data_IF_801235224119
#
_entry.id   IF_801235224119
#
_cell.length_a   1.000
_cell.length_b   1.000
_cell.length_c   1.000
_cell.angle_alpha   90.00
_cell.angle_beta   90.00
_cell.angle_gamma   90.00
#
_symmetry.space_group_name_H-M   'P 1'
#
loop_
_entity.id
_entity.type
_entity.pdbx_description
1 polymer ?
#
# COMPACT_ATOMS: atom_id res chain seq x y z
N UNK A 1 -9.74 19.67 39.89
CA UNK A 1 -10.98 19.63 39.43
C UNK A 1 -10.71 20.54 37.96
N UNK A 2 -10.19 19.07 36.93
CA UNK A 2 -9.77 20.17 35.11
C UNK A 2 -10.72 20.38 34.69
N UNK A 3 -11.55 21.40 34.86
CA UNK A 3 -12.61 21.51 33.67
C UNK A 3 -12.07 21.46 32.07
N UNK A 4 -12.69 19.85 31.82
CA UNK A 4 -13.04 20.02 30.26
C UNK A 4 -14.07 20.72 29.56
N UNK A 5 -13.67 21.21 28.83
CA UNK A 5 -14.63 21.57 27.71
C UNK A 5 -15.38 20.40 27.12
N UNK A 6 -16.99 21.00 27.52
CA UNK A 6 -17.54 19.98 26.89
C UNK A 6 -18.39 20.00 25.48
N UNK A 7 -18.25 19.03 24.71
CA UNK A 7 -18.77 19.46 23.11
C UNK A 7 -19.16 17.93 22.92
N UNK A 8 -20.68 19.03 22.47
CA UNK A 8 -21.59 17.55 22.03
C UNK A 8 -21.56 16.50 21.14
N UNK A 9 -22.14 15.69 20.98
CA UNK A 9 -21.45 14.36 19.83
C UNK A 9 -22.37 15.48 18.38
N UNK A 10 -23.28 15.85 18.58
CA UNK A 10 -24.35 16.35 17.83
C UNK A 10 -23.98 17.74 17.04
N UNK A 11 -22.87 18.77 18.32
CA UNK A 11 -22.19 19.78 17.72
C UNK A 11 -20.98 19.61 16.48
N UNK A 12 -21.47 19.03 15.29
CA UNK A 12 -20.45 18.78 14.28
C UNK A 12 -19.30 19.83 13.91
N UNK A 13 -19.69 21.02 13.81
CA UNK A 13 -18.67 22.22 13.57
C UNK A 13 -17.93 22.31 15.02
N UNK A 14 -18.44 22.65 15.79
CA UNK A 14 -16.91 22.87 17.47
C UNK A 14 -16.80 21.14 17.35
N UNK A 15 -17.18 20.08 17.20
CA UNK A 15 -16.19 19.15 17.08
C UNK A 15 -14.84 19.37 15.94
N UNK A 16 -15.41 19.70 14.72
CA UNK A 16 -14.54 19.55 13.54
C UNK A 16 -13.36 20.41 13.45
N UNK A 17 -13.44 21.61 14.40
CA UNK A 17 -12.92 22.99 14.53
C UNK A 17 -11.95 21.96 16.16
N UNK A 18 -12.03 21.52 17.23
CA UNK A 18 -11.28 21.04 17.94
C UNK A 18 -10.58 19.67 16.92
N UNK A 19 -11.06 18.99 16.40
CA UNK A 19 -10.30 18.03 15.73
C UNK A 19 -9.24 18.62 14.69
N UNK A 20 -9.44 19.49 13.84
CA UNK A 20 -8.54 20.37 13.25
C UNK A 20 -7.48 20.71 13.74
N UNK A 21 -7.61 21.50 14.86
CA UNK A 21 -6.57 22.55 15.27
C UNK A 21 -5.44 21.17 16.11
N UNK A 22 -5.95 20.26 16.46
CA UNK A 22 -5.32 19.34 17.47
C UNK A 22 -4.42 18.36 16.26
N UNK A 23 -5.25 17.98 15.29
CA UNK A 23 -4.74 17.10 14.38
C UNK A 23 -3.59 17.39 13.11
N UNK A 24 -4.16 18.88 12.59
CA UNK A 24 -2.93 19.35 11.53
C UNK A 24 -1.34 19.81 11.66
N UNK A 25 -1.47 19.75 12.57
CA UNK A 25 0.06 19.93 13.19
C UNK A 25 1.21 18.88 13.41
N UNK A 26 0.21 17.39 13.44
CA UNK A 26 1.08 16.46 13.41
C UNK A 26 0.41 15.02 12.99
N UNK A 27 -0.57 14.99 12.31
CA UNK A 27 -1.27 13.99 11.38
C UNK A 27 -1.25 12.82 12.28
N UNK A 28 -2.03 13.09 13.82
CA UNK A 28 -1.97 11.81 14.63
C UNK A 28 -2.71 10.81 14.41
N UNK A 29 -2.23 9.49 14.74
CA UNK A 29 -2.89 8.42 14.53
C UNK A 29 -4.46 8.41 15.93
N UNK A 30 -5.63 7.26 15.60
CA UNK A 30 -6.67 7.39 16.32
C UNK A 30 -6.21 7.29 17.92
N UNK A 31 -5.84 6.57 18.36
CA UNK A 31 -5.22 6.38 19.36
C UNK A 31 -4.91 7.70 20.44
N UNK A 32 -4.04 8.07 19.88
CA UNK A 32 -3.07 9.52 20.25
C UNK A 32 -3.62 10.70 19.86
N UNK A 33 -4.65 10.77 19.13
CA UNK A 33 -5.45 11.42 18.93
C UNK A 33 -6.71 11.52 20.21
N UNK A 34 -7.16 10.19 20.60
CA UNK A 34 -8.09 10.30 21.36
C UNK A 34 -7.90 10.74 22.77
N UNK A 35 -6.66 9.81 23.23
CA UNK A 35 -5.82 10.53 24.27
C UNK A 35 -5.27 12.01 24.38
N UNK A 36 -5.37 12.71 23.42
CA UNK A 36 -5.00 14.23 23.29
C UNK A 36 -6.53 14.95 23.63
N UNK A 37 -7.45 14.69 23.28
CA UNK A 37 -8.77 15.19 23.11
C UNK A 37 -9.09 14.83 24.37
N UNK A 38 -9.49 13.70 25.24
CA UNK A 38 -10.30 13.39 26.24
C UNK A 38 -9.41 14.25 27.37
N UNK A 39 -7.89 15.01 26.99
CA UNK A 39 -7.67 15.69 28.10
C UNK A 39 -8.17 16.94 28.12
N UNK A 40 -8.90 17.25 27.92
CA UNK A 40 -8.97 18.89 27.28
C UNK A 40 -10.49 18.65 27.21
N UNK A 41 -11.47 17.56 26.62
CA UNK A 41 -12.81 18.03 26.05
C UNK A 41 -13.32 16.40 26.59
N UNK A 42 -14.61 16.76 26.16
CA UNK A 42 -15.71 16.03 26.88
C UNK A 42 -16.81 15.75 25.95
N UNK A 43 -17.51 14.87 25.92
CA UNK A 43 -19.14 14.76 25.35
C UNK A 43 -19.12 14.45 24.02
N UNK A 44 -18.18 13.56 23.49
CA UNK A 44 -17.46 13.42 21.92
C UNK A 44 -17.29 11.63 21.98
N UNK A 45 -18.18 10.93 21.20
CA UNK A 45 -17.67 9.95 20.88
C UNK A 45 -16.50 9.43 19.94
N UNK A 46 -15.94 8.13 20.49
CA UNK A 46 -14.76 7.46 20.01
C UNK A 46 -14.38 7.82 18.59
N UNK A 47 -15.97 7.17 18.06
CA UNK A 47 -15.71 6.55 16.61
C UNK A 47 -15.59 7.96 15.47
N UNK A 48 -16.17 9.00 16.09
CA UNK A 48 -15.86 10.31 15.08
C UNK A 48 -14.58 10.92 15.09
N UNK A 49 -13.31 11.03 16.21
CA UNK A 49 -12.18 10.43 15.73
C UNK A 49 -11.43 9.58 14.73
N UNK A 50 -12.37 8.26 15.39
CA UNK A 50 -11.59 7.45 13.96
C UNK A 50 -12.02 7.75 12.64
N UNK A 51 -13.56 8.48 12.58
CA UNK A 51 -13.63 9.08 11.04
C UNK A 51 -12.77 9.63 10.85
N UNK A 52 -12.91 11.06 11.34
CA UNK A 52 -12.11 12.15 10.87
C UNK A 52 -10.70 12.01 10.34
N UNK A 53 -10.02 11.01 11.45
CA UNK A 53 -8.72 10.26 11.32
C UNK A 53 -8.28 9.46 10.15
N UNK A 54 -9.53 8.45 10.06
CA UNK A 54 -9.35 7.61 8.60
C UNK A 54 -9.82 8.32 7.36
N UNK A 55 -10.07 9.87 7.06
CA UNK A 55 -10.40 10.13 6.33
C UNK A 55 -9.07 11.31 5.89
N UNK A 56 -8.00 11.50 6.97
CA UNK A 56 -7.16 12.06 5.88
C UNK A 56 -6.56 11.79 4.78
N UNK A 57 -6.88 12.49 3.68
CA UNK A 57 -6.08 12.36 2.33
C UNK A 57 -4.73 12.50 2.33
N UNK A 58 -3.44 13.06 3.34
CA UNK A 58 -2.32 13.21 3.20
C UNK A 58 -2.29 11.76 3.73
N UNK A 59 -2.84 11.42 4.69
CA UNK A 59 -2.43 10.09 5.56
C UNK A 59 -2.50 8.74 4.61
N UNK A 60 -3.52 9.13 3.86
CA UNK A 60 -4.47 7.81 3.41
C UNK A 60 -2.80 7.88 1.80
N UNK A 61 -3.18 8.91 1.30
CA UNK A 61 -1.40 8.64 0.43
C UNK A 61 -0.65 8.32 0.43
N UNK A 62 0.17 8.18 2.08
CA UNK A 62 1.34 7.65 2.78
C UNK A 62 1.06 6.39 2.98
N UNK A 63 0.01 5.50 3.08
CA UNK A 63 -0.12 4.52 3.88
C UNK A 63 0.77 3.32 3.22
N UNK A 64 1.78 2.88 3.46
CA UNK A 64 2.28 1.92 2.72
C UNK A 64 1.16 0.71 2.83
N UNK A 65 1.37 0.05 1.82
CA UNK A 65 0.85 -0.84 0.62
C UNK A 65 0.85 -2.07 1.15
N UNK A 66 -0.48 -2.13 1.81
CA UNK A 66 -0.76 -3.19 3.11
C UNK A 66 -0.49 -4.33 2.58
N UNK A 67 0.31 -5.71 2.80
CA UNK A 67 0.24 -6.90 2.42
C UNK A 67 -0.01 -7.39 1.18
N UNK A 68 1.46 -7.43 0.23
CA UNK A 68 1.43 -7.99 -0.74
C UNK A 68 1.11 -9.52 -0.57
N UNK A 69 0.11 -9.70 -1.57
CA UNK A 69 -0.49 -10.99 -2.04
C UNK A 69 0.25 -12.11 -1.90
N UNK A 70 0.56 -13.10 -1.38
CA UNK A 70 0.89 -14.18 -1.26
C UNK A 70 1.45 -14.51 -2.94
N UNK A 71 2.86 -15.12 -2.83
CA UNK A 71 2.88 -15.26 -4.10
C UNK A 71 3.00 -16.42 -4.12
N UNK A 72 1.27 -17.03 -5.58
CA UNK A 72 0.96 -18.30 -5.57
C UNK A 72 1.91 -18.89 -6.80
N UNK A 73 2.84 -20.47 -6.50
CA UNK A 73 3.59 -20.92 -7.29
C UNK A 73 2.57 -20.95 -9.13
N UNK A 74 3.63 -21.06 -9.65
CA UNK A 74 2.97 -21.52 -11.38
C UNK A 74 2.87 -23.18 -11.08
N UNK A 75 1.75 -23.39 -11.28
CA UNK A 75 1.38 -24.85 -11.03
C UNK A 75 1.00 -25.67 -12.54
N UNK A 76 1.85 -26.27 -13.02
CA UNK A 76 1.68 -26.81 -14.50
C UNK A 76 1.60 -28.46 -14.43
N UNK A 77 0.53 -29.28 -15.21
CA UNK A 77 0.44 -30.30 -14.90
C UNK A 77 0.86 -31.45 -15.78
N UNK A 78 0.65 -31.10 -17.25
CA UNK A 78 1.26 -31.36 -18.58
C UNK A 78 2.22 -30.37 -18.89
N UNK A 79 3.47 -31.14 -19.93
CA UNK A 79 4.04 -30.52 -20.42
C UNK A 79 3.18 -29.44 -21.36
N UNK A 80 3.80 -28.31 -22.28
CA UNK A 80 2.89 -27.28 -22.66
C UNK A 80 1.95 -26.26 -21.92
N UNK A 81 1.50 -27.29 -20.67
CA UNK A 81 0.29 -26.30 -20.34
C UNK A 81 0.96 -24.72 -19.58
N UNK A 82 1.93 -24.30 -19.45
CA UNK A 82 2.01 -23.14 -19.16
C UNK A 82 3.78 -22.96 -19.75
N UNK A 83 3.86 -21.89 -20.39
CA UNK A 83 5.40 -21.11 -20.92
C UNK A 83 5.38 -20.12 -20.65
N UNK A 84 6.89 -20.15 -20.08
CA UNK A 84 7.47 -18.69 -19.69
C UNK A 84 8.48 -18.29 -20.70
N UNK A 85 8.37 -17.09 -21.05
CA UNK A 85 8.88 -16.70 -22.07
C UNK A 85 9.97 -15.41 -21.77
N UNK A 86 11.07 -15.16 -21.98
CA UNK A 86 11.65 -13.45 -22.08
C UNK A 86 13.18 -13.48 -23.02
N UNK A 87 13.23 -12.25 -22.69
CA UNK A 87 14.30 -12.00 -23.56
C UNK A 87 15.33 -11.26 -23.16
N UNK A 88 16.71 -12.38 -22.97
CA UNK A 88 17.91 -11.84 -22.66
C UNK A 88 18.43 -10.66 -23.69
N UNK A 89 18.80 -9.26 -22.85
CA UNK A 89 19.65 -8.34 -23.48
C UNK A 89 21.05 -8.89 -23.84
N UNK A 90 21.27 -8.83 -25.46
CA UNK A 90 23.02 -8.96 -25.59
C UNK A 90 23.31 -7.94 -26.72
N UNK A 91 22.89 -6.46 -26.75
CA UNK A 91 22.95 -5.31 -27.77
C UNK A 91 24.35 -5.25 -27.66
N UNK A 92 25.02 -5.19 -26.46
CA UNK A 92 26.55 -5.00 -26.18
C UNK A 92 27.37 -6.28 -26.70
N UNK A 93 27.08 -7.67 -27.11
CA UNK A 93 27.62 -8.43 -27.69
C UNK A 93 27.20 -8.27 -28.66
N UNK A 94 26.33 -7.81 -29.61
CA UNK A 94 25.81 -8.12 -31.17
C UNK A 94 27.19 -8.10 -32.06
N UNK A 95 28.48 -7.88 -31.92
CA UNK A 95 29.62 -7.91 -32.85
C UNK A 95 30.31 -9.29 -32.63
N UNK A 96 29.69 -10.20 -31.33
CA UNK A 96 30.14 -10.96 -31.27
C UNK A 96 29.10 -12.56 -31.32
N UNK A 97 28.04 -11.90 -31.80
CA UNK A 97 27.05 -12.52 -32.19
C UNK A 97 26.15 -12.18 -33.39
N UNK A 98 26.68 -11.98 -34.90
CA UNK A 98 26.21 -12.05 -36.01
C UNK A 98 25.35 -10.43 -36.15
N UNK A 99 25.07 -9.68 -35.34
CA UNK A 99 24.57 -8.22 -35.26
C UNK A 99 23.18 -8.87 -34.46
N UNK A 100 22.96 -10.00 -34.28
CA UNK A 100 21.51 -10.09 -33.24
C UNK A 100 22.08 -9.75 -31.45
N UNK A 101 21.07 -9.32 -31.26
CA UNK A 101 20.96 -7.82 -30.28
C UNK A 101 19.98 -8.89 -28.65
N UNK A 102 19.12 -9.98 -29.01
CA UNK A 102 18.48 -10.18 -27.86
C UNK A 102 18.67 -12.48 -27.76
N UNK A 103 18.22 -13.08 -27.12
CA UNK A 103 18.57 -14.21 -26.96
C UNK A 103 16.71 -14.37 -26.17
N UNK A 104 15.79 -14.89 -27.13
CA UNK A 104 14.65 -15.44 -27.04
C UNK A 104 14.76 -16.57 -25.82
N UNK A 105 14.27 -16.67 -24.73
CA UNK A 105 14.28 -17.77 -24.08
C UNK A 105 12.86 -18.34 -23.57
N UNK A 106 12.86 -19.64 -23.63
CA UNK A 106 11.29 -20.34 -23.65
C UNK A 106 11.61 -21.49 -22.86
N UNK A 107 10.89 -21.53 -21.73
CA UNK A 107 10.52 -22.37 -20.46
C UNK A 107 9.06 -23.08 -20.50
N UNK A 108 9.35 -24.38 -20.56
CA UNK A 108 8.15 -24.73 -20.01
C UNK A 108 7.85 -25.47 -18.92
N UNK A 109 6.82 -24.99 -17.77
CA UNK A 109 7.12 -25.04 -16.84
C UNK A 109 6.77 -26.26 -16.41
N UNK A 110 6.46 -26.93 -16.96
CA UNK A 110 6.34 -28.61 -16.39
C UNK A 110 7.72 -29.41 -16.80
N UNK A 111 8.23 -29.23 -18.34
CA UNK A 111 9.20 -30.17 -17.83
C UNK A 111 10.68 -29.48 -17.51
N UNK A 112 10.89 -28.47 -17.66
CA UNK A 112 11.88 -27.79 -17.21
C UNK A 112 12.58 -27.43 -18.06
N UNK A 113 12.10 -27.70 -19.51
CA UNK A 113 12.66 -27.73 -20.80
C UNK A 113 13.16 -26.82 -21.34
N UNK A 114 14.19 -25.65 -21.39
CA UNK A 114 14.50 -24.69 -22.26
C UNK A 114 14.92 -24.62 -23.72
N UNK A 115 14.49 -23.50 -24.32
CA UNK A 115 14.66 -23.33 -25.40
C UNK A 115 15.39 -21.90 -25.48
N UNK A 116 16.44 -21.89 -26.53
CA UNK A 116 16.95 -20.47 -26.66
C UNK A 116 17.02 -20.39 -28.26
N UNK A 117 16.74 -19.40 -28.64
CA UNK A 117 16.39 -18.66 -30.60
C UNK A 117 17.18 -16.94 -30.07
N UNK A 118 18.71 -16.69 -31.41
CA UNK A 118 19.31 -16.08 -31.41
C UNK A 118 18.20 -14.77 -32.50
#
# INVERSE_FOLDING_TARGET
NICREVIANDDLIRLNEMLNKQYLPSHLGMTAMYKKSKLKYAGFKREKICEFVSNCITCKKHVLLARIAPITPIISTHKWDIVQMDCINMRNYSSFNDGFNWILNILDSYSKFLFFFL
#
